data_IF_796032953774
#
_entry.id   IF_796032953774
#
_cell.length_a   1.000
_cell.length_b   1.000
_cell.length_c   1.000
_cell.angle_alpha   90.00
_cell.angle_beta   90.00
_cell.angle_gamma   90.00
#
_symmetry.space_group_name_H-M   'P 1'
#
loop_
_entity.id
_entity.type
_entity.pdbx_description
1 polymer ?
#
# COMPACT_ATOMS: atom_id res chain seq x y z
N UNK A 1 38.51 53.50 54.11
CA UNK A 1 36.65 53.96 55.22
C UNK A 1 36.03 54.75 53.71
N UNK A 2 35.37 54.34 53.19
CA UNK A 2 34.40 55.68 52.45
C UNK A 2 33.70 55.31 51.19
N UNK A 3 32.71 53.87 51.28
CA UNK A 3 31.47 53.42 50.43
C UNK A 3 30.62 54.94 49.37
N UNK A 4 30.84 54.72 48.16
CA UNK A 4 29.63 55.63 47.26
C UNK A 4 28.89 54.55 46.54
N UNK A 5 27.69 53.92 46.91
CA UNK A 5 27.08 53.53 45.88
C UNK A 5 26.43 54.32 44.71
N UNK A 6 26.54 53.85 43.53
CA UNK A 6 26.33 54.18 42.42
C UNK A 6 24.78 53.40 41.98
N UNK A 7 23.73 54.03 42.12
CA UNK A 7 22.72 53.04 41.82
C UNK A 7 22.08 53.85 40.46
N UNK A 8 21.40 52.68 39.60
CA UNK A 8 20.61 52.92 38.81
C UNK A 8 20.50 53.74 37.37
N UNK A 9 20.75 52.30 36.53
CA UNK A 9 19.30 52.67 35.40
C UNK A 9 19.10 50.90 34.88
N UNK A 10 18.19 50.40 35.29
CA UNK A 10 18.08 49.20 34.37
C UNK A 10 16.91 49.25 32.96
N UNK A 11 17.73 50.03 32.57
CA UNK A 11 17.66 49.24 30.64
C UNK A 11 16.84 47.93 30.55
N UNK A 12 15.44 47.87 31.39
CA UNK A 12 14.67 46.79 30.46
C UNK A 12 14.68 46.36 28.96
N UNK A 13 15.68 45.00 28.34
CA UNK A 13 15.60 44.95 27.74
C UNK A 13 14.59 43.73 26.92
N UNK A 14 13.96 44.52 26.25
CA UNK A 14 12.40 43.51 25.96
C UNK A 14 12.66 42.59 25.22
N UNK A 15 13.85 41.68 25.21
CA UNK A 15 13.80 40.58 24.19
C UNK A 15 12.80 39.75 23.78
N UNK A 16 12.35 40.13 22.56
CA UNK A 16 11.02 39.78 21.73
C UNK A 16 11.63 38.37 21.29
N UNK A 17 11.20 37.18 21.47
CA UNK A 17 11.66 35.89 20.86
C UNK A 17 10.62 35.91 19.83
N UNK A 18 10.86 35.42 18.99
CA UNK A 18 9.90 34.97 17.95
C UNK A 18 9.60 33.74 17.78
N UNK A 19 9.04 33.06 18.28
CA UNK A 19 8.63 31.83 17.77
C UNK A 19 8.50 31.56 16.28
N UNK A 20 9.41 30.51 15.97
CA UNK A 20 9.29 30.38 14.43
C UNK A 20 8.48 28.96 14.41
N UNK A 21 7.20 28.90 14.34
CA UNK A 21 6.30 28.05 14.16
C UNK A 21 6.49 27.11 12.66
N UNK A 22 7.80 26.16 12.51
CA UNK A 22 7.56 25.48 10.90
C UNK A 22 6.44 24.98 11.21
N UNK A 23 5.34 25.35 10.43
CA UNK A 23 3.89 24.33 10.25
C UNK A 23 4.58 23.04 9.58
N UNK A 24 4.78 21.95 9.59
CA UNK A 24 5.32 20.93 9.02
C UNK A 24 3.56 20.75 8.54
N UNK A 25 3.55 20.66 6.83
CA UNK A 25 2.56 20.35 6.11
C UNK A 25 2.66 18.74 5.92
N UNK A 26 1.70 18.65 6.54
CA UNK A 26 1.48 16.50 6.03
C UNK A 26 0.99 16.79 5.15
N UNK A 27 1.81 16.40 3.84
CA UNK A 27 1.32 16.16 2.65
C UNK A 27 0.91 14.70 2.66
N UNK A 28 -0.55 14.55 2.55
CA UNK A 28 -1.48 13.34 2.59
C UNK A 28 -0.59 12.42 1.06
N UNK A 29 0.41 11.34 1.93
CA UNK A 29 0.95 10.34 1.12
C UNK A 29 0.10 9.61 0.17
N UNK A 30 -0.36 9.79 -0.92
CA UNK A 30 -1.31 8.85 -1.60
C UNK A 30 -1.06 7.23 -1.20
N UNK A 31 -2.23 6.45 -0.60
CA UNK A 31 -1.94 5.51 -0.25
C UNK A 31 -1.45 4.34 -1.51
N UNK A 32 -1.07 3.65 -1.41
CA UNK A 32 -0.26 2.41 -2.19
C UNK A 32 -0.99 1.57 -2.55
N UNK A 33 -1.79 1.42 -3.34
CA UNK A 33 -3.37 0.49 -3.85
C UNK A 33 -3.53 0.29 -5.26
N UNK A 34 -4.31 -0.47 -5.48
CA UNK A 34 -4.74 -1.09 -6.50
C UNK A 34 -5.10 0.00 -7.31
N UNK A 35 -6.29 0.88 -6.70
CA UNK A 35 -6.63 1.39 -7.67
C UNK A 35 -5.66 3.06 -7.85
N UNK A 36 -4.59 3.28 -7.15
CA UNK A 36 -3.73 4.02 -7.63
C UNK A 36 -2.88 3.68 -8.61
N UNK A 37 -2.54 2.18 -8.15
CA UNK A 37 -1.58 1.53 -9.64
C UNK A 37 -2.97 1.42 -10.86
N UNK A 38 -3.59 1.22 -10.79
CA UNK A 38 -4.54 1.16 -11.78
C UNK A 38 -5.01 2.62 -12.99
N UNK A 39 -4.14 4.05 -11.89
CA UNK A 39 -4.83 5.01 -12.56
C UNK A 39 -3.56 5.98 -12.76
N UNK A 40 -2.31 5.56 -11.76
CA UNK A 40 -1.16 6.02 -11.57
C UNK A 40 -0.77 6.10 -13.51
N UNK A 41 -0.02 7.26 -13.91
CA UNK A 41 1.15 7.79 -15.04
C UNK A 41 1.90 6.30 -15.46
N UNK A 42 2.79 6.09 -14.52
CA UNK A 42 3.44 5.43 -14.85
C UNK A 42 3.47 3.91 -14.75
N UNK A 43 2.35 3.42 -13.98
CA UNK A 43 1.79 2.32 -13.85
C UNK A 43 0.93 1.52 -14.52
N UNK A 44 -0.56 2.38 -14.76
CA UNK A 44 -1.43 2.28 -15.35
C UNK A 44 -1.27 1.10 -16.62
N UNK A 45 -0.16 0.87 -17.34
CA UNK A 45 0.23 0.61 -18.89
C UNK A 45 0.42 -1.01 -17.95
N UNK A 46 1.21 -1.33 -16.57
CA UNK A 46 1.36 -2.55 -15.88
C UNK A 46 0.43 -3.31 -15.71
N UNK A 47 -0.85 -2.60 -15.02
CA UNK A 47 -1.94 -2.79 -14.24
C UNK A 47 -2.73 -3.34 -15.81
N UNK A 48 -2.61 -2.34 -16.94
CA UNK A 48 -3.81 -2.66 -18.19
C UNK A 48 -2.97 -4.12 -18.43
N UNK A 49 -2.21 -4.46 -18.64
CA UNK A 49 -1.16 -5.74 -19.25
C UNK A 49 -1.20 -6.64 -18.03
N UNK A 50 -1.68 -6.65 -17.21
CA UNK A 50 -1.99 -7.44 -15.83
C UNK A 50 -2.70 -8.10 -16.05
N UNK A 51 -4.13 -7.25 -16.27
CA UNK A 51 -5.83 -7.47 -16.49
C UNK A 51 -6.14 -7.64 -17.88
N UNK A 52 -5.06 -7.52 -18.94
CA UNK A 52 -5.14 -8.07 -20.65
C UNK A 52 -6.46 -9.64 -20.53
N UNK A 53 -7.26 -9.24 -21.35
CA UNK A 53 -7.87 -10.55 -21.74
C UNK A 53 -9.01 -11.14 -20.46
N UNK A 54 -8.89 -10.31 -19.17
CA UNK A 54 -9.98 -10.87 -18.08
C UNK A 54 -10.87 -9.95 -17.93
N UNK A 55 -11.91 -9.69 -17.98
CA UNK A 55 -13.18 -8.97 -17.69
C UNK A 55 -13.41 -8.80 -16.35
N UNK A 56 -12.78 -7.84 -15.77
CA UNK A 56 -12.58 -7.60 -13.84
C UNK A 56 -13.82 -6.52 -13.72
N UNK A 57 -14.31 -6.69 -12.87
CA UNK A 57 -15.43 -5.99 -12.20
C UNK A 57 -14.89 -3.99 -12.11
N UNK A 58 -16.13 -3.30 -12.49
CA UNK A 58 -14.95 -2.04 -12.20
C UNK A 58 -14.81 -1.03 -11.05
N UNK A 59 -15.32 -2.11 -10.15
CA UNK A 59 -14.95 -1.58 -8.16
C UNK A 59 -13.25 -1.86 -8.18
N UNK A 60 -12.19 -2.98 -9.33
CA UNK A 60 -11.02 -2.64 -8.96
C UNK A 60 -10.76 -1.85 -9.12
N UNK A 61 -11.12 -1.08 -10.20
CA UNK A 61 -10.32 0.37 -10.63
C UNK A 61 -10.51 1.49 -10.18
N UNK A 62 -11.82 1.86 -10.15
CA UNK A 62 -12.46 2.93 -9.08
C UNK A 62 -12.28 2.58 -7.80
N UNK A 63 -11.78 2.04 -6.94
CA UNK A 63 -11.52 1.64 -5.87
C UNK A 63 -12.31 0.75 -5.14
N UNK A 64 -12.08 -0.71 -4.81
CA UNK A 64 -12.42 -1.50 -3.61
C UNK A 64 -11.82 -0.99 -2.21
N UNK A 65 -12.97 -1.62 -0.85
CA UNK A 65 -12.30 -1.53 0.08
C UNK A 65 -10.85 -2.39 0.22
N UNK A 66 -9.76 -1.57 1.18
CA UNK A 66 -8.76 -2.22 0.55
C UNK A 66 -8.10 -2.31 1.60
N UNK A 67 -6.22 -3.04 1.81
CA UNK A 67 -5.78 -3.50 2.88
C UNK A 67 -4.40 -2.87 2.64
N UNK A 68 -3.52 -1.93 3.68
CA UNK A 68 -2.33 -1.77 3.33
C UNK A 68 -1.48 -2.53 2.55
N UNK A 69 -0.60 -2.22 1.85
CA UNK A 69 0.67 -2.66 1.34
C UNK A 69 1.54 -3.07 2.39
N UNK A 70 1.96 -4.86 1.79
CA UNK A 70 2.97 -5.33 2.22
C UNK A 70 3.60 -5.71 1.97
N UNK A 71 5.58 -5.35 2.36
CA UNK A 71 6.22 -5.63 1.46
C UNK A 71 6.65 -7.08 1.42
N UNK A 72 6.71 -8.05 0.93
CA UNK A 72 7.08 -9.15 0.57
C UNK A 72 8.30 -9.40 -0.37
N UNK A 73 9.52 -10.74 0.24
CA UNK A 73 10.68 -10.61 -0.81
C UNK A 73 10.55 -12.47 -1.15
N UNK A 74 10.72 -12.45 -2.15
CA UNK A 74 10.85 -13.88 -3.22
C UNK A 74 11.97 -13.87 -3.44
N UNK A 75 12.94 -15.46 -2.92
CA UNK A 75 14.05 -14.92 -3.93
C UNK A 75 15.35 -13.61 -3.57
N UNK A 76 15.89 -13.25 -4.41
CA UNK A 76 16.37 -11.61 -4.65
C UNK A 76 15.51 -10.65 -4.85
N UNK A 77 14.19 -10.96 -5.31
CA UNK A 77 13.13 -10.09 -5.61
C UNK A 77 12.06 -9.21 -4.24
N UNK A 78 12.02 -7.78 -4.72
CA UNK A 78 10.69 -7.44 -3.46
C UNK A 78 9.69 -6.77 -3.86
N UNK A 79 8.29 -7.54 -3.69
CA UNK A 79 7.37 -6.63 -3.57
C UNK A 79 6.81 -5.76 -3.06
N UNK A 80 5.55 -5.13 -3.50
CA UNK A 80 4.57 -4.56 -2.81
C UNK A 80 3.07 -5.81 -3.12
N UNK A 81 2.80 -6.19 -2.26
CA UNK A 81 1.43 -6.67 -1.87
C UNK A 81 0.15 -6.11 -1.06
N UNK A 82 -0.44 -6.19 -2.19
CA UNK A 82 -2.01 -5.00 -1.84
C UNK A 82 -3.10 -6.32 -1.83
N UNK A 83 -4.23 -6.20 -0.98
CA UNK A 83 -5.31 -6.49 -1.84
C UNK A 83 -6.49 -5.82 -1.60
N UNK A 84 -7.71 -5.70 -2.24
CA UNK A 84 -8.79 -5.17 -2.26
C UNK A 84 -9.76 -5.66 -2.38
N UNK A 85 -11.21 -5.87 -2.47
CA UNK A 85 -12.85 -6.44 -2.15
C UNK A 85 -13.55 -5.52 -2.52
N UNK A 86 -15.03 -5.66 -3.43
CA UNK A 86 -15.64 -5.72 -3.49
C UNK A 86 -16.35 -4.72 -2.36
N UNK A 87 -16.74 -3.24 -2.05
CA UNK A 87 -17.30 -2.41 -1.10
C UNK A 87 -18.74 -3.07 -0.97
N UNK A 88 -18.88 -3.40 0.74
CA UNK A 88 -20.10 -3.93 1.12
C UNK A 88 -20.44 -5.76 0.72
N UNK A 89 -19.60 -6.08 -0.04
CA UNK A 89 -19.23 -7.36 -0.80
C UNK A 89 -17.99 -8.28 -0.55
N UNK A 90 -17.40 -8.31 0.54
CA UNK A 90 -15.79 -8.37 0.54
C UNK A 90 -15.79 -9.83 0.21
N UNK A 91 -16.58 -10.47 1.08
CA UNK A 91 -16.13 -12.02 1.54
C UNK A 91 -16.73 -13.24 -0.16
N UNK A 92 -17.18 -12.24 -0.77
CA UNK A 92 -17.58 -13.08 -2.32
C UNK A 92 -17.08 -12.51 -3.61
N UNK A 93 -15.96 -10.91 -3.23
CA UNK A 93 -15.22 -10.95 -4.61
C UNK A 93 -13.96 -10.03 -3.97
N UNK A 94 -12.82 -10.34 -4.39
CA UNK A 94 -11.32 -9.70 -3.92
C UNK A 94 -10.68 -10.02 -4.92
N UNK A 95 -9.69 -9.29 -4.56
CA UNK A 95 -8.34 -9.33 -5.65
C UNK A 95 -6.96 -9.14 -4.48
N UNK A 96 -6.21 -9.79 -5.04
CA UNK A 96 -4.81 -9.39 -4.60
C UNK A 96 -3.89 -9.13 -5.50
N UNK A 97 -2.67 -8.32 -5.80
CA UNK A 97 -1.86 -7.76 -6.54
C UNK A 97 -0.76 -7.94 -5.66
N UNK A 98 0.78 -8.19 -6.65
CA UNK A 98 1.92 -8.58 -6.24
C UNK A 98 3.01 -7.29 -7.41
N UNK A 99 3.61 -6.13 -7.01
CA UNK A 99 4.08 -5.31 -7.78
C UNK A 99 5.46 -5.44 -7.42
N UNK A 100 6.36 -5.64 -8.74
CA UNK A 100 7.71 -4.92 -8.44
C UNK A 100 7.90 -3.66 -8.82
N UNK A 101 8.18 -2.78 -7.84
CA UNK A 101 9.00 -1.24 -8.21
C UNK A 101 9.59 -1.15 -8.83
N UNK A 102 10.82 -2.17 -9.43
CA UNK A 102 11.99 -2.39 -9.53
C UNK A 102 11.69 -2.41 -10.88
N UNK A 103 11.37 -3.38 -11.55
CA UNK A 103 10.74 -3.95 -12.68
C UNK A 103 9.29 -3.35 -13.10
N UNK A 104 8.86 -2.79 -12.71
CA UNK A 104 7.29 -2.48 -12.96
C UNK A 104 6.26 -3.40 -13.37
N UNK A 105 6.72 -4.91 -12.89
CA UNK A 105 6.08 -6.09 -13.29
C UNK A 105 4.88 -6.07 -12.56
N UNK A 106 3.97 -6.37 -12.64
CA UNK A 106 2.54 -7.22 -11.75
C UNK A 106 1.74 -8.29 -12.13
N UNK A 107 1.47 -8.69 -11.24
CA UNK A 107 0.85 -10.26 -11.44
C UNK A 107 0.03 -10.07 -9.89
N UNK A 108 -1.49 -10.98 -10.50
CA UNK A 108 -2.39 -11.06 -9.25
C UNK A 108 -3.17 -11.81 -9.36
N UNK A 109 -4.34 -12.02 -8.31
CA UNK A 109 -5.38 -13.00 -8.20
C UNK A 109 -6.67 -12.33 -7.91
N UNK A 110 -7.29 -13.21 -8.90
CA UNK A 110 -8.99 -12.63 -8.55
C UNK A 110 -9.86 -13.51 -8.27
N UNK A 111 -10.36 -13.58 -7.45
CA UNK A 111 -11.37 -14.40 -6.34
C UNK A 111 -13.26 -13.74 -6.58
N UNK A 112 -14.06 -14.97 -6.78
CA UNK A 112 -15.13 -14.85 -6.31
C UNK A 112 -15.62 -15.95 -5.84
N UNK A 113 -16.63 -16.04 -5.00
CA UNK A 113 -17.23 -16.95 -4.51
C UNK A 113 -18.70 -16.99 -4.42
N UNK A 114 -19.22 -18.16 -5.03
CA UNK A 114 -20.38 -18.57 -5.31
C UNK A 114 -21.26 -18.68 -3.84
N UNK A 115 -21.98 -17.99 -3.77
CA UNK A 115 -22.24 -18.04 -1.95
C UNK A 115 -23.55 -19.10 -1.52
N UNK A 116 -23.94 -19.64 -2.91
CA UNK A 116 -24.91 -20.93 -3.16
C UNK A 116 -24.13 -22.45 -2.69
N UNK A 117 -22.79 -22.26 -3.41
CA UNK A 117 -22.36 -23.49 -3.74
C UNK A 117 -20.82 -23.37 -2.80
N UNK A 118 -20.60 -22.32 -2.22
CA UNK A 118 -19.37 -22.17 -1.58
C UNK A 118 -18.27 -22.10 -2.39
N UNK A 119 -18.12 -22.48 -3.51
CA UNK A 119 -17.08 -22.70 -4.51
C UNK A 119 -16.56 -20.96 -4.77
N UNK A 120 -14.86 -21.28 -4.29
CA UNK A 120 -14.22 -20.11 -4.84
C UNK A 120 -13.23 -20.48 -5.96
N UNK A 121 -13.87 -19.27 -7.12
CA UNK A 121 -12.95 -19.32 -8.76
C UNK A 121 -11.82 -18.75 -8.57
N UNK A 122 -10.78 -19.15 -9.04
CA UNK A 122 -9.56 -18.36 -8.94
C UNK A 122 -9.11 -17.64 -9.93
N UNK A 123 -9.36 -16.65 -10.30
CA UNK A 123 -8.09 -16.01 -12.01
C UNK A 123 -7.13 -15.50 -11.76
N UNK A 124 -5.92 -16.23 -12.12
CA UNK A 124 -4.69 -15.83 -12.27
C UNK A 124 -4.45 -14.70 -13.02
N UNK A 125 -3.83 -13.36 -13.12
CA UNK A 125 -3.47 -12.17 -13.50
C UNK A 125 -1.67 -12.22 -14.00
N UNK A 126 -1.21 -12.47 -15.29
CA UNK A 126 -0.13 -12.34 -15.83
C UNK A 126 0.99 -12.64 -14.46
N UNK A 127 0.76 -14.11 -14.29
CA UNK A 127 1.53 -15.11 -13.62
C UNK A 127 2.76 -15.47 -14.20
N UNK A 128 4.15 -15.18 -14.06
CA UNK A 128 5.12 -16.05 -14.72
C UNK A 128 5.54 -16.46 -14.39
N UNK A 129 6.08 -18.07 -14.93
CA UNK A 129 7.10 -18.82 -14.55
C UNK A 129 7.73 -18.46 -12.77
N UNK A 130 8.41 -17.24 -12.89
CA UNK A 130 9.31 -17.25 -11.54
C UNK A 130 8.55 -17.14 -10.11
N UNK A 131 7.22 -16.82 -10.57
CA UNK A 131 5.73 -16.32 -9.56
C UNK A 131 5.00 -17.03 -9.50
N UNK A 132 5.23 -19.13 -10.04
CA UNK A 132 4.44 -19.51 -10.39
C UNK A 132 3.88 -20.98 -9.09
N UNK A 133 4.82 -21.14 -7.71
CA UNK A 133 4.57 -21.33 -6.92
C UNK A 133 4.21 -20.21 -5.43
N UNK A 134 5.52 -19.96 -5.34
CA UNK A 134 5.51 -18.85 -4.29
C UNK A 134 4.39 -17.65 -4.00
N UNK A 135 4.94 -16.90 -5.31
CA UNK A 135 4.08 -15.53 -5.71
C UNK A 135 2.57 -16.31 -5.50
N UNK A 136 2.19 -17.61 -6.22
CA UNK A 136 0.27 -17.53 -5.77
C UNK A 136 0.05 -17.99 -4.47
N UNK A 137 1.27 -18.41 -3.88
CA UNK A 137 0.96 -18.37 -2.27
C UNK A 137 0.75 -17.34 -1.75
N UNK A 138 1.97 -16.14 -2.00
CA UNK A 138 1.56 -14.86 -1.32
C UNK A 138 0.06 -14.01 -1.53
N UNK A 139 0.04 -14.23 -3.28
CA UNK A 139 -1.17 -13.83 -3.81
C UNK A 139 -2.51 -14.27 -3.36
N UNK A 140 -2.44 -15.59 -2.74
CA UNK A 140 -3.90 -16.21 -1.62
C UNK A 140 -3.49 -15.93 -0.66
N UNK A 141 -2.39 -15.34 0.36
CA UNK A 141 -2.02 -15.45 1.62
C UNK A 141 -2.76 -13.82 1.57
N UNK A 142 -2.74 -12.79 0.84
CA UNK A 142 -2.97 -11.67 0.79
C UNK A 142 -4.65 -11.32 0.34
N UNK A 143 -5.53 -12.56 -0.56
CA UNK A 143 -6.02 -12.03 -0.41
C UNK A 143 -7.40 -12.69 0.38
N UNK A 144 -6.80 -13.88 1.56
CA UNK A 144 -7.08 -14.56 2.49
C UNK A 144 -7.39 -13.09 3.83
N UNK A 145 -6.41 -12.52 3.67
CA UNK A 145 -6.23 -11.94 5.35
C UNK A 145 -4.67 -12.26 6.06
N UNK A 146 -4.37 -13.67 5.45
CA UNK A 146 -3.40 -14.00 5.98
C UNK A 146 -1.47 -13.01 5.81
N UNK A 147 -1.58 -12.19 4.57
CA UNK A 147 -0.56 -11.89 4.97
C UNK A 147 -0.52 -10.34 5.71
N UNK A 148 -1.76 -9.93 5.93
CA UNK A 148 -1.99 -8.95 6.67
C UNK A 148 -1.62 -9.34 8.24
N UNK A 149 -1.88 -10.57 8.59
CA UNK A 149 -2.16 -11.23 10.02
C UNK A 149 -0.68 -11.69 10.12
N UNK A 150 0.21 -11.81 9.21
CA UNK A 150 1.65 -12.54 9.66
C UNK A 150 2.42 -11.45 8.20
N UNK A 151 2.46 -9.97 8.41
CA UNK A 151 3.28 -9.54 7.62
C UNK A 151 4.59 -10.13 7.06
N UNK A 152 5.62 -10.60 8.19
CA UNK A 152 7.06 -11.36 8.05
C UNK A 152 6.77 -12.87 7.53
N UNK A 153 5.71 -13.58 7.39
CA UNK A 153 5.86 -15.07 7.83
C UNK A 153 5.65 -15.56 6.23
N UNK A 154 5.74 -14.77 5.62
CA UNK A 154 5.64 -14.81 3.85
C UNK A 154 6.80 -14.12 3.20
N UNK A 155 8.07 -14.12 3.46
CA UNK A 155 9.06 -13.95 2.84
C UNK A 155 9.93 -15.31 2.54
N UNK A 156 9.99 -15.60 1.22
CA UNK A 156 10.52 -17.10 1.03
C UNK A 156 12.01 -16.51 0.17
N UNK A 157 13.10 -16.64 1.17
CA UNK A 157 14.54 -16.23 0.40
C UNK A 157 15.25 -17.54 -0.12
#
# INVERSE_FOLDING_TARGET
>A
MGRISSGGMMFKAITTVAALVIATSAMAQDDLTISSLAKGETTKAAFNQMVQGHKLPAWVMKGGTYTPAQTVTLGDETYQVMSACKPHDCGSQRIAVMWSEKSNQMTGLFSTIDEKTSQEKLTWLNVNDALSIDGKTVLFAALTGSLENHPDGFNFK
#
